data_IF_471925187060
#
_entry.id   IF_471925187060
#
_cell.length_a   1.000
_cell.length_b   1.000
_cell.length_c   1.000
_cell.angle_alpha   90.00
_cell.angle_beta   90.00
_cell.angle_gamma   90.00
#
_symmetry.space_group_name_H-M   'P 1'
#
loop_
_entity.id
_entity.type
_entity.pdbx_description
1 polymer ?
#
# COMPACT_ATOMS: atom_id res chain seq x y z
N UNK A 1 -37.54 47.54 0.23
CA UNK A 1 -36.09 48.21 1.30
C UNK A 1 -35.60 47.52 1.83
N UNK A 2 -35.19 46.13 1.40
CA UNK A 2 -33.58 45.85 1.82
C UNK A 2 -32.60 45.68 3.17
N UNK A 3 -32.62 43.92 3.44
CA UNK A 3 -32.38 43.29 3.24
C UNK A 3 -30.91 43.32 3.98
N UNK A 4 -30.50 42.29 5.03
CA UNK A 4 -29.16 42.53 5.34
C UNK A 4 -28.67 41.15 5.50
N UNK A 5 -27.83 40.67 4.64
CA UNK A 5 -27.38 39.00 4.68
C UNK A 5 -26.68 39.09 5.68
N UNK A 6 -26.37 37.62 5.96
CA UNK A 6 -24.92 37.32 6.72
C UNK A 6 -23.95 36.81 6.11
N UNK A 7 -22.99 37.14 5.90
CA UNK A 7 -21.45 37.09 4.94
C UNK A 7 -21.19 35.35 5.49
N UNK A 8 -21.59 34.43 5.21
CA UNK A 8 -20.77 33.33 5.68
C UNK A 8 -19.05 33.24 5.66
N UNK A 9 -18.26 33.22 6.17
CA UNK A 9 -16.73 32.91 6.02
C UNK A 9 -16.87 31.41 5.97
N UNK A 10 -16.05 30.73 5.04
CA UNK A 10 -15.54 29.49 4.94
C UNK A 10 -14.28 29.77 5.07
N UNK A 11 -13.95 29.14 5.93
CA UNK A 11 -12.86 29.07 6.73
C UNK A 11 -12.22 27.64 6.35
N UNK A 12 -11.67 27.16 5.86
CA UNK A 12 -11.57 25.36 5.48
C UNK A 12 -10.59 25.16 6.48
N UNK A 13 -10.53 24.71 7.72
CA UNK A 13 -9.35 24.18 8.17
C UNK A 13 -8.87 22.60 7.73
N UNK A 14 -7.73 22.74 7.05
CA UNK A 14 -6.96 21.85 6.62
C UNK A 14 -6.89 21.34 8.23
N UNK A 15 -7.27 19.63 8.58
CA UNK A 15 -6.96 19.36 9.41
C UNK A 15 -5.58 19.10 9.57
N UNK A 16 -4.83 19.40 10.41
CA UNK A 16 -3.08 19.03 10.62
C UNK A 16 -3.64 17.01 10.91
N UNK A 17 -2.58 16.78 10.50
CA UNK A 17 -2.37 14.98 10.78
C UNK A 17 -2.18 14.81 12.17
N UNK A 18 -2.87 13.84 12.51
CA UNK A 18 -2.71 13.40 14.00
C UNK A 18 -1.26 13.40 14.42
N UNK A 19 -0.99 13.49 15.72
CA UNK A 19 0.88 13.83 15.94
C UNK A 19 1.57 12.58 16.34
N UNK A 20 0.85 11.19 15.80
CA UNK A 20 1.49 9.84 15.95
C UNK A 20 2.17 9.28 14.48
N UNK A 21 1.54 9.93 13.39
CA UNK A 21 2.49 9.18 12.36
C UNK A 21 3.69 10.01 11.66
N UNK A 22 3.65 10.90 12.46
CA UNK A 22 4.87 12.15 12.03
C UNK A 22 6.18 11.61 13.41
N UNK A 23 5.67 10.83 13.99
CA UNK A 23 7.07 9.92 15.33
C UNK A 23 6.83 8.46 15.40
N UNK A 24 7.88 8.12 14.97
CA UNK A 24 8.26 6.45 15.23
C UNK A 24 9.57 6.20 16.25
N UNK A 25 9.15 5.82 17.09
CA UNK A 25 9.98 4.89 18.08
C UNK A 25 10.51 3.39 18.37
N UNK A 26 11.80 3.11 17.86
CA UNK A 26 11.68 1.86 17.59
C UNK A 26 12.54 1.23 19.05
N UNK A 27 12.64 -0.14 19.27
CA UNK A 27 13.67 -0.73 19.93
C UNK A 27 14.87 -0.61 19.92
N UNK A 28 15.74 -0.47 21.32
CA UNK A 28 17.16 -0.98 21.07
C UNK A 28 17.68 -2.36 20.53
N UNK A 29 18.37 -2.07 19.32
CA UNK A 29 19.00 -3.60 18.83
C UNK A 29 19.31 -4.31 19.73
N UNK A 30 19.83 -5.62 20.24
CA UNK A 30 20.66 -6.24 20.60
C UNK A 30 21.92 -6.64 20.01
N UNK A 31 22.54 -6.36 20.84
CA UNK A 31 24.15 -6.95 20.70
C UNK A 31 24.41 -8.31 19.86
N UNK A 32 24.77 -7.88 18.03
CA UNK A 32 25.27 -8.97 17.22
C UNK A 32 25.97 -9.85 17.25
N UNK A 33 25.78 -11.05 17.25
CA UNK A 33 27.38 -12.17 16.58
C UNK A 33 27.40 -12.35 15.84
N UNK A 34 28.90 -12.14 15.74
CA UNK A 34 30.05 -12.21 14.44
C UNK A 34 30.20 -10.81 13.79
N UNK A 35 31.69 -10.78 13.76
CA UNK A 35 32.43 -9.58 13.15
C UNK A 35 31.90 -8.89 11.56
N UNK A 36 31.06 -9.66 11.31
CA UNK A 36 31.14 -9.43 9.35
C UNK A 36 29.91 -9.45 9.37
N UNK A 37 28.89 -9.00 9.87
CA UNK A 37 27.51 -9.02 9.35
C UNK A 37 27.40 -7.47 9.15
N UNK A 38 27.08 -7.75 7.88
CA UNK A 38 26.63 -5.96 7.56
C UNK A 38 25.35 -5.17 8.04
N UNK A 39 25.31 -3.93 8.30
CA UNK A 39 24.29 -3.56 8.42
C UNK A 39 23.30 -2.95 7.64
N UNK A 40 23.53 -3.20 6.31
CA UNK A 40 22.69 -2.74 5.49
C UNK A 40 22.63 -4.09 4.81
N UNK A 41 21.54 -4.87 4.36
CA UNK A 41 21.42 -5.84 3.50
C UNK A 41 20.45 -5.22 2.01
N UNK A 42 20.05 -4.68 2.37
CA UNK A 42 19.27 -3.25 1.19
C UNK A 42 19.75 -2.37 0.58
N UNK A 43 19.70 -1.90 -1.02
CA UNK A 43 20.75 -1.30 -1.63
C UNK A 43 20.27 0.50 -0.78
N UNK A 44 19.43 0.68 -0.41
CA UNK A 44 18.78 1.98 0.27
C UNK A 44 19.60 2.04 1.34
N UNK A 45 20.09 1.16 2.16
CA UNK A 45 20.45 0.70 3.69
C UNK A 45 21.75 1.09 3.09
N UNK A 46 22.43 0.27 2.34
CA UNK A 46 23.66 0.61 2.18
C UNK A 46 24.51 1.96 1.30
N UNK A 47 23.40 3.03 0.71
CA UNK A 47 23.10 4.41 0.31
C UNK A 47 23.00 5.32 1.66
N UNK A 48 22.51 4.51 2.23
CA UNK A 48 22.36 5.78 3.98
C UNK A 48 23.59 5.31 4.03
N UNK A 49 24.59 4.35 4.42
CA UNK A 49 25.93 3.94 4.75
C UNK A 49 26.94 4.58 4.37
N UNK A 50 27.25 4.30 2.88
CA UNK A 50 27.80 5.22 2.01
C UNK A 50 27.86 6.65 2.25
N UNK A 51 26.55 7.04 2.21
CA UNK A 51 26.67 8.87 2.48
C UNK A 51 27.05 9.26 3.87
N UNK A 52 27.44 8.44 4.81
CA UNK A 52 28.15 8.79 6.04
C UNK A 52 29.61 8.49 5.91
N UNK A 53 30.07 7.37 5.25
CA UNK A 53 31.25 6.65 4.83
C UNK A 53 32.22 7.70 4.36
N UNK A 54 31.25 8.32 3.22
CA UNK A 54 32.07 8.69 2.07
C UNK A 54 32.36 10.49 3.03
N UNK A 55 31.45 10.85 3.39
CA UNK A 55 30.95 12.29 4.44
C UNK A 55 32.55 12.06 5.58
N UNK A 56 32.90 10.77 5.81
CA UNK A 56 33.70 10.81 6.84
C UNK A 56 35.51 10.11 6.84
N UNK A 57 36.44 11.24 6.31
CA UNK A 57 37.74 11.08 6.41
C UNK A 57 38.43 9.95 7.72
N UNK A 58 37.92 9.81 8.66
CA UNK A 58 38.10 9.09 10.00
C UNK A 58 37.62 7.74 9.51
N UNK A 59 38.34 6.70 8.80
CA UNK A 59 38.27 5.53 8.69
C UNK A 59 37.93 4.68 10.59
N UNK A 60 39.08 4.70 11.46
CA UNK A 60 39.22 4.32 12.58
C UNK A 60 37.82 4.93 13.73
N UNK A 61 37.21 6.17 13.70
CA UNK A 61 35.99 6.42 14.32
C UNK A 61 34.96 6.27 13.81
N UNK A 62 35.12 5.63 12.28
CA UNK A 62 34.03 4.49 11.70
C UNK A 62 33.97 3.55 12.66
N UNK A 63 35.18 2.53 12.56
CA UNK A 63 35.56 1.11 13.15
C UNK A 63 34.58 1.52 14.32
N UNK A 64 35.01 2.55 15.16
CA UNK A 64 34.65 2.61 16.71
C UNK A 64 32.95 2.37 16.72
N UNK A 65 32.91 3.25 15.85
CA UNK A 65 31.63 3.24 15.81
C UNK A 65 30.61 2.00 15.47
N UNK A 66 30.94 1.28 14.66
CA UNK A 66 30.23 -0.04 14.41
C UNK A 66 30.81 -0.94 15.41
N UNK A 67 32.00 -1.04 16.37
CA UNK A 67 31.79 -1.22 17.64
C UNK A 67 30.51 -1.27 18.13
N UNK A 68 30.37 0.08 18.77
CA UNK A 68 29.04 0.58 19.58
C UNK A 68 28.00 0.43 18.82
N UNK A 69 28.11 0.01 17.77
CA UNK A 69 26.59 0.13 17.29
C UNK A 69 26.12 -1.74 17.17
N UNK A 70 27.05 -2.95 17.30
CA UNK A 70 27.24 -4.41 17.44
C UNK A 70 27.14 -4.53 18.63
N UNK A 71 27.84 -4.13 19.29
CA UNK A 71 27.22 -4.21 21.05
C UNK A 71 25.85 -3.51 21.71
N UNK A 72 25.35 -3.24 20.78
CA UNK A 72 23.82 -2.92 21.09
C UNK A 72 23.71 -1.93 22.24
N UNK A 73 25.18 -0.27 22.33
CA UNK A 73 25.13 0.53 22.85
C UNK A 73 24.06 1.70 22.48
N UNK A 74 23.31 1.54 21.52
CA UNK A 74 22.71 2.48 21.13
C UNK A 74 20.72 1.91 21.51
N UNK A 75 20.35 2.79 22.46
CA UNK A 75 19.12 3.03 23.35
C UNK A 75 17.92 2.90 21.84
N UNK A 76 16.47 3.18 22.49
CA UNK A 76 15.49 3.57 21.78
C UNK A 76 15.91 4.48 20.57
N UNK A 77 15.60 4.05 19.48
CA UNK A 77 15.82 5.31 18.50
C UNK A 77 14.31 5.79 18.28
N UNK A 78 13.95 7.33 18.26
CA UNK A 78 13.28 7.87 18.00
C UNK A 78 13.05 8.79 16.18
N UNK A 79 12.58 8.51 15.33
CA UNK A 79 12.36 9.05 14.45
C UNK A 79 11.43 10.10 14.22
N UNK A 80 11.67 11.38 13.69
CA UNK A 80 10.62 12.31 13.21
C UNK A 80 11.17 13.53 12.07
N UNK A 81 10.12 14.03 11.41
CA UNK A 81 10.87 14.90 10.09
C UNK A 81 11.73 15.24 10.36
N UNK A 82 12.86 15.04 9.48
CA UNK A 82 14.48 15.90 9.59
C UNK A 82 15.38 15.47 10.48
N UNK A 83 14.89 14.08 11.39
CA UNK A 83 15.92 13.78 12.39
C UNK A 83 15.00 12.58 13.49
N UNK A 84 16.67 12.00 13.25
CA UNK A 84 16.47 10.39 14.47
C UNK A 84 17.44 11.02 15.89
N UNK A 85 16.76 10.36 16.88
CA UNK A 85 17.72 10.68 18.07
C UNK A 85 17.48 9.51 18.35
N UNK A 86 18.61 9.40 19.52
CA UNK A 86 18.89 7.83 20.56
C UNK A 86 19.64 8.86 21.73
N UNK A 87 19.70 8.11 22.44
CA UNK A 87 21.02 7.82 23.76
C UNK A 87 21.45 6.40 23.51
N UNK A 88 23.51 7.11 23.37
CA UNK A 88 24.30 6.04 23.43
C UNK A 88 25.25 5.83 24.07
N UNK A 89 25.54 4.75 24.47
CA UNK A 89 26.15 4.38 26.26
C UNK A 89 27.66 4.63 25.83
N UNK A 90 28.57 5.12 26.35
CA UNK A 90 30.05 5.24 26.25
C UNK A 90 30.19 5.23 27.38
N UNK A 91 31.29 6.02 27.42
CA UNK A 91 32.57 6.04 28.43
C UNK A 91 32.07 6.33 30.22
N UNK A 92 30.93 7.64 29.37
CA UNK A 92 30.79 8.37 30.48
C UNK A 92 29.24 7.45 31.62
N UNK A 93 29.29 7.63 32.58
CA UNK A 93 28.29 7.07 33.75
C UNK A 93 26.81 7.17 33.03
N UNK A 94 26.24 8.86 32.41
CA UNK A 94 25.16 8.97 31.79
C UNK A 94 25.32 8.61 30.31
N UNK A 95 24.37 8.50 29.53
CA UNK A 95 24.21 8.15 28.20
C UNK A 95 24.73 9.17 27.42
N UNK A 96 24.94 10.00 26.10
CA UNK A 96 25.27 10.73 25.18
C UNK A 96 24.07 10.84 24.66
N UNK A 97 23.54 12.46 24.40
CA UNK A 97 22.27 12.12 23.60
C UNK A 97 22.74 12.46 22.05
N UNK A 98 22.41 12.10 21.49
CA UNK A 98 22.65 11.63 20.15
C UNK A 98 21.38 11.95 19.27
N UNK A 99 21.98 12.77 17.66
CA UNK A 99 20.85 13.06 16.42
C UNK A 99 21.49 12.51 15.28
N UNK A 100 21.01 12.41 14.52
CA UNK A 100 21.06 12.58 13.03
C UNK A 100 20.03 13.23 12.08
N UNK A 101 20.30 14.09 11.87
CA UNK A 101 19.95 15.30 11.21
C UNK A 101 19.80 15.13 9.11
N UNK A 102 18.52 15.01 8.79
CA UNK A 102 18.49 15.03 7.33
C UNK A 102 18.09 16.55 6.67
N UNK A 103 18.25 16.95 5.93
CA UNK A 103 17.35 17.89 4.78
C UNK A 103 15.70 17.31 5.06
N UNK A 104 14.90 17.70 5.17
CA UNK A 104 13.24 17.20 4.85
C UNK A 104 13.37 17.76 3.47
N UNK A 105 12.33 17.00 2.68
CA UNK A 105 12.01 17.48 1.26
C UNK A 105 11.61 18.93 1.28
N UNK A 106 11.24 19.72 0.28
CA UNK A 106 10.08 20.90 0.23
C UNK A 106 9.09 20.47 0.01
N UNK A 107 7.84 20.82 0.30
CA UNK A 107 6.61 20.64 -0.17
C UNK A 107 6.36 20.05 -1.58
N UNK A 108 7.16 20.64 -2.64
CA UNK A 108 7.39 20.85 -4.09
C UNK A 108 7.92 19.92 -4.57
N UNK A 109 8.95 18.90 -3.91
CA UNK A 109 9.52 17.78 -4.04
C UNK A 109 9.16 16.49 -3.68
N UNK A 110 8.04 16.88 -2.57
CA UNK A 110 6.88 15.83 -2.01
C UNK A 110 6.11 15.74 -3.06
N UNK A 111 5.63 16.84 -3.93
CA UNK A 111 4.51 16.88 -5.01
C UNK A 111 5.57 16.00 -5.78
N UNK A 112 6.57 16.22 -6.56
CA UNK A 112 6.95 16.02 -7.69
C UNK A 112 7.47 14.30 -7.59
N UNK A 113 7.59 13.98 -5.85
CA UNK A 113 7.95 12.16 -5.34
C UNK A 113 6.73 11.60 -5.37
N UNK A 114 5.80 12.26 -5.24
CA UNK A 114 4.61 11.37 -5.29
C UNK A 114 3.68 11.43 -6.91
N UNK A 115 4.26 12.46 -7.73
CA UNK A 115 3.54 12.16 -8.72
C UNK A 115 4.90 11.17 -9.61
N UNK A 116 5.98 11.09 -9.57
CA UNK A 116 6.82 9.56 -9.90
C UNK A 116 6.46 8.70 -9.40
N UNK A 117 6.14 8.33 -8.10
CA UNK A 117 5.71 7.39 -7.41
C UNK A 117 4.10 6.62 -8.12
N UNK A 118 3.09 8.10 -8.19
CA UNK A 118 1.62 7.17 -8.75
C UNK A 118 1.91 7.41 -10.06
N UNK A 119 2.64 7.24 -11.09
CA UNK A 119 3.23 7.63 -12.06
C UNK A 119 3.20 6.21 -12.34
N UNK A 120 3.06 4.97 -11.71
CA UNK A 120 3.52 3.58 -12.18
C UNK A 120 2.84 2.83 -10.78
N UNK A 121 1.59 2.11 -10.97
CA UNK A 121 1.12 1.01 -9.86
C UNK A 121 2.50 0.36 -9.08
N UNK A 122 3.45 0.01 -9.88
CA UNK A 122 4.80 -0.95 -9.42
C UNK A 122 4.77 -0.38 -8.44
N UNK A 123 5.60 1.10 -8.25
CA UNK A 123 6.24 1.71 -7.41
C UNK A 123 5.14 1.72 -5.93
N UNK A 124 4.26 1.99 -5.90
CA UNK A 124 3.24 2.01 -5.01
C UNK A 124 3.00 0.81 -4.32
N UNK A 125 2.93 -0.56 -5.15
CA UNK A 125 2.82 -1.74 -4.58
C UNK A 125 4.35 -2.30 -3.89
N UNK A 126 5.41 -2.15 -4.03
CA UNK A 126 6.63 -1.74 -3.81
C UNK A 126 6.83 -1.32 -2.35
N UNK A 127 5.96 0.05 -2.21
CA UNK A 127 6.53 0.65 -1.07
C UNK A 127 5.46 -0.33 0.01
N UNK A 128 3.95 -0.64 -0.54
CA UNK A 128 3.27 -1.30 0.39
C UNK A 128 4.32 -3.08 1.05
N UNK A 129 4.88 -3.05 0.23
CA UNK A 129 5.17 -4.77 0.48
C UNK A 129 6.78 -4.39 1.33
N UNK A 130 6.96 -2.66 1.47
CA UNK A 130 8.29 -2.45 2.40
C UNK A 130 9.31 -2.65 1.36
N UNK A 131 9.56 -2.47 0.40
CA UNK A 131 10.49 -2.46 -0.73
C UNK A 131 11.00 -1.22 -1.30
N UNK A 132 12.06 -0.68 -1.74
CA UNK A 132 12.31 0.45 -2.55
C UNK A 132 13.19 -0.07 -3.83
N UNK A 133 12.50 -0.14 -4.69
CA UNK A 133 12.95 -0.12 -6.15
C UNK A 133 13.61 0.66 -6.75
N UNK A 134 15.17 0.06 -7.04
CA UNK A 134 16.03 1.56 -7.85
C UNK A 134 15.60 2.16 -8.99
N UNK A 135 14.59 1.64 -9.54
CA UNK A 135 13.34 2.51 -10.39
C UNK A 135 12.96 3.75 -9.98
N UNK A 136 12.28 3.43 -8.73
CA UNK A 136 11.62 4.74 -7.98
C UNK A 136 12.30 5.85 -7.84
N UNK A 137 13.60 5.50 -7.13
CA UNK A 137 14.37 6.78 -6.86
C UNK A 137 15.01 7.63 -8.22
N UNK A 138 15.54 6.52 -9.20
CA UNK A 138 15.88 7.12 -10.43
C UNK A 138 15.02 7.96 -10.92
N UNK A 139 13.55 7.54 -10.79
CA UNK A 139 12.45 8.39 -11.10
C UNK A 139 12.12 9.51 -10.55
N UNK A 140 12.17 9.77 -9.31
CA UNK A 140 12.17 10.73 -8.13
C UNK A 140 13.31 11.75 -8.77
N UNK A 141 14.77 10.71 -8.73
CA UNK A 141 15.71 12.15 -9.03
C UNK A 141 15.59 12.73 -10.62
N UNK A 142 14.71 11.79 -11.84
CA UNK A 142 14.42 12.36 -12.76
C UNK A 142 13.29 13.82 -12.54
N UNK A 143 12.59 13.31 -12.02
CA UNK A 143 11.67 14.84 -11.20
C UNK A 143 12.64 15.47 -10.71
N UNK A 144 13.86 15.28 -9.73
CA UNK A 144 14.74 16.32 -9.69
C UNK A 144 14.43 16.45 -8.20
N UNK A 145 14.20 14.99 -7.60
CA UNK A 145 13.74 14.64 -5.78
C UNK A 145 14.67 13.62 -5.85
N UNK A 146 15.93 14.26 -5.10
CA UNK A 146 17.20 13.56 -4.04
C UNK A 146 16.57 12.57 -2.98
N UNK A 147 16.45 11.39 -2.87
CA UNK A 147 15.45 10.46 -1.66
C UNK A 147 16.22 10.07 -1.17
N UNK A 148 17.23 9.57 -1.39
CA UNK A 148 18.34 9.00 -0.68
C UNK A 148 19.58 10.40 -0.39
N UNK A 149 19.96 10.41 0.90
CA UNK A 149 21.25 11.18 1.25
C UNK A 149 22.27 11.41 0.56
N UNK A 150 22.95 11.92 0.55
CA UNK A 150 24.68 12.08 -0.53
C UNK A 150 25.31 12.42 0.45
N UNK A 151 26.73 12.45 0.15
CA UNK A 151 28.05 12.83 0.92
C UNK A 151 27.46 14.72 1.55
N UNK A 152 27.59 14.33 2.67
CA UNK A 152 27.57 15.73 3.70
C UNK A 152 26.02 15.97 3.78
N UNK A 153 25.15 15.46 3.38
CA UNK A 153 23.24 15.15 3.56
C UNK A 153 22.99 14.91 4.99
N UNK A 154 24.22 14.05 5.67
CA UNK A 154 24.16 13.73 7.22
C UNK A 154 24.55 14.47 7.37
N UNK A 155 23.74 15.02 8.87
CA UNK A 155 24.14 16.04 9.89
C UNK A 155 24.28 15.29 11.35
N UNK A 156 25.47 14.91 11.80
CA UNK A 156 25.35 14.52 13.39
C UNK A 156 25.45 15.46 13.97
N UNK A 157 24.85 15.02 15.63
CA UNK A 157 24.98 16.07 16.74
C UNK A 157 25.22 15.08 17.80
N UNK A 158 25.89 15.42 19.00
CA UNK A 158 26.18 14.51 20.02
C UNK A 158 26.90 15.11 20.81
N UNK A 159 26.38 14.81 22.43
CA UNK A 159 26.48 15.68 23.76
C UNK A 159 27.90 15.19 24.20
N UNK A 160 28.65 14.31 23.41
CA UNK A 160 30.30 14.03 23.81
C UNK A 160 30.90 14.52 23.07
N UNK A 161 31.93 15.01 24.40
CA UNK A 161 33.10 15.90 24.16
C UNK A 161 34.04 15.63 23.44
N UNK A 162 33.65 14.53 22.30
CA UNK A 162 34.59 14.35 21.11
C UNK A 162 34.54 15.38 19.73
N UNK A 163 35.32 15.92 19.27
CA UNK A 163 35.27 16.84 18.41
C UNK A 163 35.50 16.75 16.71
N UNK A 164 35.33 14.98 16.93
CA UNK A 164 35.25 14.43 15.25
C UNK A 164 34.08 14.67 14.42
N UNK A 165 34.13 14.48 13.46
CA UNK A 165 32.75 13.85 12.75
C UNK A 165 33.36 12.99 11.98
N UNK A 166 32.00 12.22 11.58
CA UNK A 166 30.84 12.17 12.92
C UNK A 166 31.98 11.67 13.98
N UNK A 167 30.94 11.79 15.31
CA UNK A 167 31.88 10.97 16.25
C UNK A 167 31.37 9.19 16.50
N UNK A 168 32.38 8.78 17.50
CA UNK A 168 31.53 7.45 17.22
C UNK A 168 29.99 6.61 17.90
N UNK A 169 29.32 7.89 18.77
CA UNK A 169 28.56 7.58 18.86
C UNK A 169 27.18 8.10 17.42
N UNK A 170 27.59 9.16 16.89
CA UNK A 170 26.88 9.56 16.15
C UNK A 170 26.91 8.78 14.98
N UNK A 171 28.48 8.25 14.51
CA UNK A 171 28.34 6.92 13.58
C UNK A 171 27.64 5.86 13.95
N UNK A 172 27.34 5.11 15.21
CA UNK A 172 27.15 3.96 15.82
C UNK A 172 25.23 4.34 16.05
N UNK A 173 24.60 5.27 15.37
CA UNK A 173 23.54 5.36 15.50
C UNK A 173 23.36 5.77 14.37
N UNK A 174 24.07 6.05 13.32
CA UNK A 174 23.81 5.92 11.95
C UNK A 174 23.72 4.76 11.28
N UNK A 175 24.65 3.89 11.78
CA UNK A 175 24.69 2.20 11.31
C UNK A 175 23.04 1.64 11.87
N UNK A 176 22.60 1.64 13.24
CA UNK A 176 21.61 1.00 13.30
C UNK A 176 20.15 1.72 12.47
N UNK A 177 20.72 3.16 12.31
CA UNK A 177 19.26 3.43 11.48
C UNK A 177 19.45 2.82 10.14
N UNK A 178 20.20 2.70 9.55
CA UNK A 178 20.57 1.73 8.44
C UNK A 178 19.86 0.49 8.43
N UNK A 179 19.97 -0.37 9.64
CA UNK A 179 18.50 -1.41 9.81
C UNK A 179 17.57 -1.13 10.16
N UNK A 180 17.06 -0.03 10.33
CA UNK A 180 15.74 0.77 10.41
C UNK A 180 15.37 0.81 9.11
N UNK A 181 16.33 1.05 8.43
CA UNK A 181 15.88 1.19 6.81
C UNK A 181 15.43 0.01 5.78
N UNK A 182 16.45 -0.97 6.52
CA UNK A 182 16.32 -2.39 5.65
C UNK A 182 15.30 -3.01 6.20
N UNK A 183 14.86 -2.90 7.69
CA UNK A 183 13.13 -3.10 7.98
C UNK A 183 11.78 -2.42 7.03
N UNK A 184 12.61 -1.23 7.08
CA UNK A 184 11.36 -0.36 6.75
C UNK A 184 11.58 0.68 6.02
N UNK A 185 11.45 0.77 4.96
CA UNK A 185 11.88 2.20 3.81
C UNK A 185 11.03 3.45 4.10
N UNK A 186 9.70 3.08 4.93
CA UNK A 186 8.88 4.66 5.32
C UNK A 186 10.03 5.50 6.56
N UNK A 187 10.85 4.87 7.07
CA UNK A 187 11.53 5.27 8.00
C UNK A 187 12.93 6.30 7.18
N UNK A 188 12.90 6.68 5.88
CA UNK A 188 13.52 7.41 4.95
C UNK A 188 12.80 8.10 4.78
N UNK A 189 11.17 8.23 4.28
CA UNK A 189 10.33 8.98 4.15
C UNK A 189 10.11 9.80 4.96
N UNK A 190 10.07 9.27 5.88
CA UNK A 190 9.36 10.40 7.42
C UNK A 190 11.08 11.40 7.93
N UNK A 191 11.87 10.88 7.81
CA UNK A 191 13.06 11.78 7.92
C UNK A 191 13.35 12.63 6.83
N UNK A 192 12.46 12.14 5.46
CA UNK A 192 12.64 13.11 4.62
C UNK A 192 11.07 14.46 4.95
N UNK A 193 10.48 14.27 5.84
CA UNK A 193 8.71 14.73 6.31
C UNK A 193 8.28 14.50 6.19
N UNK A 194 7.29 12.85 5.91
CA UNK A 194 6.40 12.90 5.37
C UNK A 194 5.90 11.62 6.21
N UNK A 195 4.94 11.12 7.32
CA UNK A 195 4.61 9.86 7.76
C UNK A 195 4.04 8.96 6.68
N UNK A 196 4.12 7.87 7.39
CA UNK A 196 3.49 6.31 6.45
C UNK A 196 1.72 6.54 5.95
N UNK A 197 1.24 6.62 6.82
CA UNK A 197 -0.39 7.23 7.03
C UNK A 197 -0.71 8.52 5.95
N UNK A 198 0.17 9.51 5.83
CA UNK A 198 0.41 10.73 5.27
C UNK A 198 0.45 10.43 4.01
N UNK A 199 1.68 9.51 3.63
CA UNK A 199 2.17 9.25 2.49
C UNK A 199 1.22 8.84 1.49
N UNK A 200 0.72 7.41 2.43
CA UNK A 200 -0.53 6.26 1.22
C UNK A 200 -1.46 6.88 1.06
N UNK A 201 -2.27 8.13 1.84
CA UNK A 201 -3.45 8.86 1.87
C UNK A 201 -3.21 9.73 0.92
N UNK A 202 -2.16 10.52 0.31
CA UNK A 202 -1.71 11.51 -0.29
C UNK A 202 -1.98 10.46 -1.55
N UNK A 203 -0.70 9.55 -1.68
CA UNK A 203 -1.22 8.42 -2.78
C UNK A 203 -2.24 8.24 -3.12
N UNK A 204 -3.07 7.70 -2.66
CA UNK A 204 -4.54 7.43 -2.90
C UNK A 204 -4.91 8.81 -3.32
N UNK A 205 -5.43 9.33 -2.82
CA UNK A 205 -5.77 10.91 -3.27
C UNK A 205 -5.42 11.56 -4.43
N UNK A 206 -4.25 11.04 -4.57
CA UNK A 206 -3.76 11.27 -6.14
C UNK A 206 -4.05 9.75 -7.53
N UNK A 207 -4.05 8.70 -6.93
CA UNK A 207 -4.69 8.08 -7.98
C UNK A 207 -6.27 7.70 -7.82
N UNK A 208 -6.84 8.10 -6.94
CA UNK A 208 -8.29 8.39 -7.33
C UNK A 208 -8.20 9.63 -8.53
N UNK A 209 -7.82 10.79 -8.25
CA UNK A 209 -7.64 12.26 -8.60
C UNK A 209 -7.45 12.10 -10.21
N UNK A 210 -6.05 10.48 -10.73
CA UNK A 210 -5.85 10.40 -12.01
C UNK A 210 -6.88 9.80 -12.78
N UNK A 211 -7.84 8.70 -11.93
CA UNK A 211 -8.91 7.71 -12.05
C UNK A 211 -9.51 8.67 -12.62
N UNK A 212 -10.32 9.74 -11.80
CA UNK A 212 -10.98 10.92 -11.89
C UNK A 212 -10.49 11.50 -13.59
N UNK A 213 -9.96 12.36 -13.43
CA UNK A 213 -9.67 12.90 -14.85
C UNK A 213 -9.50 12.17 -15.82
N UNK A 214 -8.88 10.76 -15.67
CA UNK A 214 -8.79 9.91 -16.69
C UNK A 214 -10.28 9.90 -17.48
N UNK A 215 -11.14 9.73 -16.64
CA UNK A 215 -12.51 9.47 -16.92
C UNK A 215 -13.39 10.83 -17.36
N UNK A 216 -12.73 11.51 -16.86
CA UNK A 216 -12.97 13.06 -17.28
C UNK A 216 -12.26 13.47 -18.16
N UNK A 217 -11.31 13.35 -18.78
CA UNK A 217 -10.74 13.52 -20.20
C UNK A 217 -11.24 12.52 -21.18
N UNK A 218 -11.44 11.11 -20.92
CA UNK A 218 -12.14 10.24 -21.67
C UNK A 218 -14.15 11.09 -22.12
N UNK A 219 -14.28 12.03 -21.09
CA UNK A 219 -15.68 12.16 -21.55
C UNK A 219 -15.30 13.63 -21.73
N UNK A 220 -14.22 14.26 -22.28
CA UNK A 220 -14.01 15.42 -22.75
C UNK A 220 -13.63 15.01 -24.05
N UNK A 221 -12.75 14.05 -24.30
CA UNK A 221 -12.32 13.77 -25.87
C UNK A 221 -13.31 13.48 -26.56
N UNK A 222 -14.56 12.79 -26.11
CA UNK A 222 -15.98 12.71 -26.80
C UNK A 222 -16.38 13.60 -27.79
N UNK A 223 -15.81 15.55 -27.18
CA UNK A 223 -16.13 16.41 -28.49
C UNK A 223 -14.52 16.92 -29.12
N UNK A 224 -13.70 16.31 -29.40
CA UNK A 224 -12.78 16.74 -30.30
C UNK A 224 -12.46 15.64 -31.47
N UNK A 225 -12.85 15.83 -32.54
CA UNK A 225 -12.82 15.25 -33.70
C UNK A 225 -10.45 15.24 -33.69
N UNK A 226 -9.93 13.93 -33.68
CA UNK A 226 -8.73 13.90 -33.77
C UNK A 226 -8.29 14.37 -34.81
N UNK A 227 -7.37 15.75 -35.50
CA UNK A 227 -6.51 15.79 -36.73
C UNK A 227 -5.53 14.77 -36.94
N UNK A 228 -5.84 14.57 -38.09
CA UNK A 228 -4.80 13.32 -38.38
C UNK A 228 -3.01 13.22 -39.07
N UNK A 229 -2.89 12.11 -37.52
CA UNK A 229 -1.74 12.03 -37.56
C UNK A 229 -1.49 10.25 -38.08
N UNK A 230 -0.96 10.56 -39.58
CA UNK A 230 -0.89 9.36 -40.44
C UNK A 230 0.47 8.22 -39.54
N UNK A 231 -0.44 7.06 -39.09
CA UNK A 231 0.23 5.88 -38.89
C UNK A 231 -0.59 5.27 -37.17
N UNK A 232 -1.32 4.71 -38.06
CA UNK A 232 -2.20 3.90 -37.34
C UNK A 232 -2.36 2.54 -38.46
N UNK A 233 -1.95 1.49 -37.66
CA UNK A 233 -2.18 -0.15 -38.74
C UNK A 233 -3.83 0.00 -38.94
N UNK A 234 -3.85 0.11 -40.04
CA UNK A 234 -5.13 -0.48 -40.76
C UNK A 234 -6.51 -0.77 -40.44
N UNK A 235 -7.56 0.06 -39.61
CA UNK A 235 -8.61 -0.73 -38.98
C UNK A 235 -9.36 -1.21 -40.46
N UNK A 236 -9.71 -2.51 -40.78
CA UNK A 236 -10.10 -2.54 -40.89
C UNK A 236 -12.00 -1.84 -41.27
N UNK A 237 -12.17 -1.27 -42.30
CA UNK A 237 -13.37 -0.49 -42.63
C UNK A 237 -15.16 -1.54 -42.99
N UNK A 238 -14.44 -3.04 -42.27
CA UNK A 238 -15.81 -3.93 -42.78
C UNK A 238 -15.85 -4.60 -41.50
N UNK A 239 -16.57 -5.08 -40.88
CA UNK A 239 -16.61 -6.07 -39.70
C UNK A 239 -17.00 -7.42 -40.67
N UNK A 240 -15.97 -8.42 -40.44
CA UNK A 240 -16.05 -10.00 -41.04
C UNK A 240 -16.73 -10.73 -39.88
N UNK A 241 -17.68 -11.33 -40.19
CA UNK A 241 -18.55 -12.51 -39.14
C UNK A 241 -17.80 -13.18 -38.51
N UNK A 242 -17.76 -13.26 -37.08
CA UNK A 242 -16.74 -14.52 -36.48
C UNK A 242 -16.53 -15.53 -37.35
N UNK A 243 -17.79 -16.26 -37.28
CA UNK A 243 -18.07 -17.44 -37.63
C UNK A 243 -17.26 -17.94 -39.40
N UNK A 244 -17.67 -16.46 -40.24
CA UNK A 244 -16.34 -16.62 -41.26
C UNK A 244 -14.85 -16.92 -41.08
N UNK A 245 -14.72 -16.07 -40.17
CA UNK A 245 -13.17 -15.99 -39.37
C UNK A 245 -12.97 -17.20 -38.53
N UNK A 246 -13.79 -17.90 -37.88
CA UNK A 246 -13.58 -19.11 -37.23
C UNK A 246 -13.35 -20.38 -38.03
N UNK A 247 -14.20 -20.12 -39.33
CA UNK A 247 -14.03 -21.46 -40.18
C UNK A 247 -12.41 -21.27 -41.60
N UNK A 248 -12.18 -19.88 -41.17
CA UNK A 248 -10.92 -19.68 -42.14
C UNK A 248 -9.95 -19.81 -41.18
N UNK A 249 -9.95 -20.15 -39.73
CA UNK A 249 -8.41 -20.00 -39.08
C UNK A 249 -7.83 -21.38 -39.14
N UNK A 250 -6.32 -21.60 -38.97
CA UNK A 250 -5.75 -22.67 -39.10
C UNK A 250 -6.18 -23.95 -37.58
N UNK A 251 -6.03 -24.99 -38.22
CA UNK A 251 -6.70 -25.63 -36.78
C UNK A 251 -5.91 -25.48 -35.50
N UNK A 252 -6.86 -25.73 -34.41
CA UNK A 252 -6.91 -25.31 -33.07
C UNK A 252 -5.55 -25.71 -32.55
N UNK A 253 -4.94 -26.82 -33.09
CA UNK A 253 -3.16 -27.11 -32.40
C UNK A 253 -2.01 -25.99 -33.25
N UNK A 254 -2.42 -25.57 -34.32
CA UNK A 254 -1.56 -24.67 -35.15
C UNK A 254 -1.52 -23.32 -34.48
N UNK A 255 -3.00 -22.88 -34.12
CA UNK A 255 -3.30 -21.47 -32.88
C UNK A 255 -2.91 -21.70 -32.38
N UNK A 256 -2.54 -22.86 -31.21
CA UNK A 256 -2.47 -22.51 -29.90
C UNK A 256 -0.72 -22.80 -30.21
N UNK A 257 0.03 -23.30 -31.01
CA UNK A 257 1.24 -23.54 -30.85
C UNK A 257 1.73 -22.06 -31.29
N UNK A 258 1.04 -21.05 -32.15
CA UNK A 258 1.18 -19.91 -32.34
C UNK A 258 2.22 -19.03 -31.33
N UNK A 259 0.60 -19.29 -30.12
CA UNK A 259 0.21 -18.19 -28.78
C UNK A 259 1.17 -18.55 -27.99
N UNK A 260 1.80 -20.13 -28.20
CA UNK A 260 2.50 -20.45 -27.24
C UNK A 260 4.42 -19.70 -27.65
N UNK A 261 4.33 -19.69 -28.82
CA UNK A 261 5.19 -19.15 -29.29
C UNK A 261 6.15 -17.80 -28.91
N UNK A 262 5.24 -17.03 -28.96
CA UNK A 262 4.86 -15.40 -29.32
C UNK A 262 5.75 -15.13 -28.00
N UNK A 263 6.72 -14.28 -28.32
CA UNK A 263 7.07 -13.40 -27.68
C UNK A 263 6.34 -12.29 -26.76
N UNK A 264 6.07 -12.58 -25.66
CA UNK A 264 5.26 -11.49 -25.00
C UNK A 264 6.63 -9.99 -25.08
N UNK A 265 5.98 -9.39 -26.01
CA UNK A 265 5.71 -7.86 -26.22
C UNK A 265 6.13 -7.03 -24.76
N UNK A 266 6.73 -6.15 -24.90
CA UNK A 266 6.56 -5.04 -23.43
C UNK A 266 5.06 -4.56 -23.22
N UNK A 267 4.96 -4.87 -21.88
CA UNK A 267 3.74 -4.85 -21.28
C UNK A 267 2.77 -3.52 -21.44
N UNK A 268 2.32 -3.45 -21.93
CA UNK A 268 0.96 -1.88 -22.22
C UNK A 268 0.83 -1.65 -20.56
N UNK A 269 1.60 -0.04 -20.87
CA UNK A 269 1.12 0.76 -19.76
C UNK A 269 -0.12 0.83 -19.47
N UNK A 270 -1.36 0.55 -20.00
CA UNK A 270 -2.93 0.69 -19.62
C UNK A 270 -3.81 -0.45 -20.20
N UNK A 271 -4.54 -1.24 -19.58
CA UNK A 271 -5.53 -1.91 -19.71
C UNK A 271 -5.90 -1.79 -20.86
N UNK A 272 -6.31 -3.06 -21.74
CA UNK A 272 -7.17 -2.67 -23.65
C UNK A 272 -8.50 -2.16 -22.95
N UNK A 273 -9.01 -1.28 -24.11
CA UNK A 273 -10.28 -0.95 -23.92
C UNK A 273 -11.02 -2.38 -24.57
N UNK A 274 -12.27 -2.71 -24.50
CA UNK A 274 -13.24 -3.46 -25.62
C UNK A 274 -13.20 -2.50 -26.85
N UNK A 275 -13.53 -2.80 -27.65
CA UNK A 275 -14.43 -2.16 -28.97
C UNK A 275 -15.89 -1.82 -28.40
N UNK A 276 -16.21 -0.79 -28.36
CA UNK A 276 -17.56 -0.57 -28.11
C UNK A 276 -18.42 -1.04 -29.26
N UNK A 277 -19.53 -1.53 -28.81
CA UNK A 277 -20.40 -2.28 -29.99
C UNK A 277 -20.98 -0.62 -30.28
N UNK A 278 -21.12 -0.51 -31.64
CA UNK A 278 -21.81 0.55 -32.34
C UNK A 278 -23.11 0.39 -32.05
N UNK A 279 -24.16 1.25 -31.66
CA UNK A 279 -25.28 0.96 -31.74
C UNK A 279 -25.92 0.36 -32.93
N UNK A 280 -26.17 -1.03 -32.29
CA UNK A 280 -26.79 -1.89 -33.69
C UNK A 280 -28.45 -0.99 -33.78
N UNK A 281 -28.89 -1.40 -35.53
CA UNK A 281 -30.10 -0.39 -35.22
C UNK A 281 -31.25 -1.54 -35.13
N UNK A 282 -30.82 -2.59 -34.74
CA UNK A 282 -31.66 -3.58 -34.10
C UNK A 282 -31.52 -3.91 -32.71
N UNK A 283 -32.38 -4.15 -31.55
CA UNK A 283 -32.03 -4.40 -30.02
C UNK A 283 -31.90 -5.97 -30.03
N UNK A 284 -30.16 -5.93 -29.28
CA UNK A 284 -29.64 -7.72 -29.59
C UNK A 284 -30.03 -8.07 -28.65
N UNK A 285 -30.91 -7.70 -27.66
CA UNK A 285 -31.49 -8.56 -26.78
C UNK A 285 -30.15 -8.41 -25.75
N UNK A 286 -29.40 -7.54 -25.72
CA UNK A 286 -28.09 -8.24 -25.00
C UNK A 286 -28.12 -6.49 -24.12
N UNK A 287 -27.39 -6.46 -22.89
CA UNK A 287 -27.01 -4.89 -22.03
C UNK A 287 -26.06 -4.57 -22.11
N UNK A 288 -26.05 -3.99 -23.42
CA UNK A 288 -24.60 -2.98 -24.19
C UNK A 288 -24.21 -2.68 -22.99
N UNK A 289 -23.83 -1.45 -21.91
CA UNK A 289 -23.73 -1.42 -20.94
C UNK A 289 -23.48 -2.16 -19.83
N UNK A 290 -23.73 -3.03 -19.61
CA UNK A 290 -23.02 -4.36 -19.11
C UNK A 290 -22.06 -5.09 -19.67
N UNK A 291 -22.40 -5.41 -21.19
CA UNK A 291 -21.11 -5.81 -21.58
C UNK A 291 -19.88 -5.01 -21.80
N UNK A 292 -20.05 -4.05 -21.64
CA UNK A 292 -19.02 -3.14 -21.83
C UNK A 292 -18.19 -3.03 -20.41
N UNK A 293 -18.91 -3.19 -19.18
CA UNK A 293 -18.51 -2.90 -17.95
C UNK A 293 -17.66 -4.22 -17.92
N UNK A 294 -18.09 -5.47 -18.07
CA UNK A 294 -17.30 -6.68 -18.11
C UNK A 294 -16.45 -7.13 -19.63
N UNK A 295 -16.23 -6.64 -20.09
CA UNK A 295 -15.28 -6.36 -21.36
C UNK A 295 -14.12 -5.88 -20.54
N UNK A 296 -14.41 -4.79 -20.52
CA UNK A 296 -13.67 -3.99 -19.47
C UNK A 296 -12.84 -4.35 -18.42
N UNK A 297 -13.20 -5.04 -17.39
CA UNK A 297 -13.33 -5.52 -16.54
C UNK A 297 -12.46 -6.98 -16.34
N UNK A 298 -12.70 -7.39 -17.64
CA UNK A 298 -11.59 -8.75 -18.11
C UNK A 298 -10.29 -8.23 -18.43
N UNK A 299 -10.22 -6.72 -19.41
CA UNK A 299 -8.83 -6.47 -19.80
C UNK A 299 -8.19 -5.62 -18.86
N UNK A 300 -8.91 -5.10 -17.54
CA UNK A 300 -8.14 -4.81 -16.44
C UNK A 300 -7.22 -5.55 -15.78
N UNK A 301 -8.17 -7.42 -15.60
CA UNK A 301 -7.66 -8.35 -14.98
C UNK A 301 -6.54 -9.12 -15.52
N UNK A 302 -6.70 -9.16 -16.55
CA UNK A 302 -5.49 -9.68 -17.91
C UNK A 302 -4.57 -8.81 -18.00
N UNK A 303 -4.57 -7.85 -17.92
CA UNK A 303 -3.79 -6.69 -17.76
C UNK A 303 -2.96 -6.96 -16.45
N UNK A 304 -3.45 -6.92 -15.14
CA UNK A 304 -2.98 -6.89 -13.44
C UNK A 304 -1.78 -8.51 -13.97
N UNK A 305 -2.86 -9.28 -14.63
CA UNK A 305 -2.20 -10.87 -14.74
C UNK A 305 -0.71 -10.93 -15.23
N UNK A 306 -0.78 -10.03 -16.20
CA UNK A 306 0.35 -9.98 -17.09
C UNK A 306 1.69 -9.28 -16.82
N UNK A 307 1.01 -7.84 -16.06
CA UNK A 307 1.92 -7.46 -14.98
C UNK A 307 2.64 -7.80 -13.76
N UNK A 308 1.78 -8.75 -13.78
CA UNK A 308 2.51 -10.07 -11.46
C UNK A 308 3.69 -11.07 -13.10
N UNK A 309 2.79 -11.68 -13.65
CA UNK A 309 3.66 -12.20 -14.33
C UNK A 309 5.14 -11.81 -15.09
N UNK A 310 4.85 -10.93 -15.68
CA UNK A 310 6.29 -10.27 -15.51
C UNK A 310 7.48 -9.76 -14.96
N UNK A 311 7.20 -10.19 -13.46
CA UNK A 311 7.44 -9.10 -11.69
C UNK A 311 8.02 -10.62 -11.44
N UNK A 312 7.66 -11.64 -11.58
CA UNK A 312 7.85 -12.58 -10.70
C UNK A 312 8.50 -14.25 -11.32
N UNK A 313 9.80 -14.62 -10.46
CA UNK A 313 10.30 -16.30 -10.85
C UNK A 313 9.46 -16.92 -11.16
N UNK A 314 9.63 -18.27 -12.04
CA UNK A 314 9.05 -19.09 -12.50
C UNK A 314 8.17 -19.73 -11.34
N UNK A 315 8.11 -19.81 -10.41
CA UNK A 315 6.90 -20.96 -9.40
C UNK A 315 5.89 -20.13 -9.09
N UNK A 316 6.45 -18.54 -9.49
CA UNK A 316 4.75 -17.83 -8.58
C UNK A 316 4.05 -17.57 -10.49
N UNK A 317 4.49 -18.14 -11.65
CA UNK A 317 4.10 -17.90 -12.99
C UNK A 317 2.68 -19.22 -13.34
N UNK A 318 2.42 -19.71 -11.98
CA UNK A 318 1.93 -21.37 -12.35
C UNK A 318 1.01 -20.92 -10.89
N UNK A 319 0.98 -19.87 -10.58
CA UNK A 319 -0.26 -19.58 -9.69
C UNK A 319 -1.49 -19.28 -9.80
N UNK A 320 -1.99 -20.68 -9.58
CA UNK A 320 -3.24 -20.37 -10.46
C UNK A 320 -4.43 -19.24 -10.02
N UNK A 321 -4.95 -18.54 -10.41
CA UNK A 321 -6.05 -17.31 -9.73
C UNK A 321 -6.64 -18.35 -9.31
N UNK A 322 -6.95 -17.67 -8.22
CA UNK A 322 -8.58 -18.22 -7.00
C UNK A 322 -9.69 -17.94 -8.17
N UNK A 323 -10.00 -19.41 -8.61
CA UNK A 323 -11.81 -19.24 -9.10
C UNK A 323 -12.46 -18.31 -8.40
N UNK A 324 -13.28 -17.21 -8.20
CA UNK A 324 -14.14 -16.67 -7.85
C UNK A 324 -15.62 -17.57 -8.39
N UNK A 325 -16.22 -17.67 -7.07
CA UNK A 325 -17.98 -18.04 -7.67
C UNK A 325 -18.30 -16.61 -8.22
N UNK A 326 -19.49 -16.55 -8.91
CA UNK A 326 -19.67 -15.65 -9.16
C UNK A 326 -20.78 -14.34 -8.57
N UNK A 327 -20.84 -15.10 -7.42
CA UNK A 327 -21.25 -14.19 -6.47
C UNK A 327 -19.79 -13.68 -5.60
N UNK A 328 -18.86 -13.80 -5.24
CA UNK A 328 -17.95 -13.35 -5.11
C UNK A 328 -17.26 -12.21 -6.43
N UNK A 329 -17.46 -12.44 -7.70
CA UNK A 329 -17.12 -11.69 -8.67
C UNK A 329 -17.87 -10.82 -8.86
N UNK A 330 -19.31 -10.85 -8.66
CA UNK A 330 -20.42 -9.50 -8.39
C UNK A 330 -19.96 -8.55 -7.18
N UNK A 331 -19.44 -9.01 -6.06
CA UNK A 331 -19.03 -8.14 -4.97
C UNK A 331 -17.83 -7.20 -4.75
N UNK A 332 -16.77 -8.32 -5.67
CA UNK A 332 -15.58 -7.30 -6.54
C UNK A 332 -15.88 -6.79 -7.58
N UNK A 333 -16.32 -6.57 -7.91
CA UNK A 333 -16.93 -5.83 -9.15
C UNK A 333 -17.43 -4.15 -8.83
N UNK A 334 -18.38 -4.50 -7.44
CA UNK A 334 -18.93 -3.37 -7.00
C UNK A 334 -18.23 -2.73 -6.29
N UNK A 335 -17.07 -3.45 -5.68
CA UNK A 335 -16.20 -2.97 -4.35
C UNK A 335 -15.18 -1.82 -5.15
N UNK A 336 -15.29 -2.02 -6.38
CA UNK A 336 -14.33 -1.72 -7.48
C UNK A 336 -14.97 -0.50 -8.38
N UNK A 337 -16.37 -0.37 -7.55
CA UNK A 337 -16.87 0.81 -8.30
C UNK A 337 -17.96 1.20 -7.12
N UNK A 338 -17.77 1.83 -5.79
CA UNK A 338 -18.56 1.63 -4.80
C UNK A 338 -19.78 2.74 -5.44
N UNK A 339 -19.84 3.42 -6.25
CA UNK A 339 -20.10 4.81 -6.28
C UNK A 339 -21.24 4.47 -7.37
N UNK A 340 -21.52 3.06 -8.11
CA UNK A 340 -22.33 2.57 -8.90
C UNK A 340 -23.33 1.79 -8.54
N UNK A 341 -24.52 2.98 -8.72
CA UNK A 341 -25.85 2.81 -8.25
C UNK A 341 -26.25 1.82 -8.74
N UNK A 342 -26.25 1.65 -10.18
CA UNK A 342 -27.06 0.83 -11.13
C UNK A 342 -26.55 -0.61 -11.07
N UNK A 343 -25.34 -0.59 -11.17
CA UNK A 343 -24.77 -1.83 -10.62
C UNK A 343 -25.03 -3.18 -9.09
N UNK A 344 -25.35 -1.72 -8.20
CA UNK A 344 -25.50 -2.31 -7.27
C UNK A 344 -26.93 -2.95 -7.30
N UNK A 345 -27.67 -1.80 -7.58
CA UNK A 345 -29.16 -2.48 -7.72
C UNK A 345 -29.45 -3.85 -8.48
N UNK A 346 -28.58 -3.71 -9.81
CA UNK A 346 -28.82 -5.17 -10.23
C UNK A 346 -28.31 -6.56 -9.35
N UNK A 347 -27.47 -6.10 -8.78
CA UNK A 347 -26.51 -6.91 -7.97
C UNK A 347 -27.57 -7.36 -6.95
N UNK A 348 -28.30 -6.84 -6.18
CA UNK A 348 -29.33 -6.44 -4.97
C UNK A 348 -29.95 -7.13 -5.56
N UNK A 349 -31.05 -7.28 -6.71
CA UNK A 349 -31.99 -7.78 -7.43
C UNK A 349 -31.81 -9.63 -7.96
N UNK A 350 -30.57 -9.30 -7.90
CA UNK A 350 -29.99 -10.76 -9.00
C UNK A 350 -29.65 -11.75 -7.62
N UNK A 351 -29.58 -11.86 -6.71
CA UNK A 351 -29.19 -11.94 -5.28
C UNK A 351 -30.06 -12.01 -4.36
N UNK A 352 -31.09 -11.44 -3.97
CA UNK A 352 -31.72 -11.14 -3.19
C UNK A 352 -31.54 -10.75 -1.94
N UNK A 353 -30.36 -10.04 -2.02
CA UNK A 353 -29.90 -9.02 -0.84
C UNK A 353 -29.96 -7.81 -0.23
N UNK A 354 -29.71 -7.06 0.42
CA UNK A 354 -30.17 -6.46 0.90
C UNK A 354 -29.27 -4.94 0.50
N UNK A 355 -29.49 -3.62 -0.30
CA UNK A 355 -28.58 -2.77 -0.44
C UNK A 355 -27.28 -2.80 1.01
N UNK A 356 -27.74 -2.60 1.95
CA UNK A 356 -26.82 -2.76 3.22
C UNK A 356 -26.05 -3.52 3.24
N UNK A 357 -26.66 -5.36 2.77
CA UNK A 357 -25.56 -6.49 3.32
C UNK A 357 -24.54 -6.16 2.05
N UNK A 358 -25.29 -5.75 0.87
CA UNK A 358 -24.23 -5.45 -0.51
C UNK A 358 -23.24 -4.94 0.18
N UNK A 359 -23.60 -3.58 0.34
CA UNK A 359 -22.57 -2.36 1.04
C UNK A 359 -21.35 -2.98 1.77
N UNK A 360 -22.00 -4.30 2.78
CA UNK A 360 -21.07 -4.37 3.94
C UNK A 360 -19.98 -5.35 3.44
N UNK A 361 -20.71 -6.68 1.75
CA UNK A 361 -19.85 -7.61 1.69
C UNK A 361 -18.80 -6.43 1.05
N UNK A 362 -19.23 -5.85 -0.23
CA UNK A 362 -18.66 -5.08 -0.80
C UNK A 362 -17.17 -3.91 0.33
N UNK A 363 -17.49 -3.39 1.32
CA UNK A 363 -16.30 -3.55 2.50
C UNK A 363 -15.73 -4.08 2.91
N UNK A 364 -16.05 -5.46 2.93
CA UNK A 364 -15.41 -6.48 3.84
C UNK A 364 -14.19 -7.17 2.53
N UNK A 365 -14.82 -6.47 1.03
CA UNK A 365 -13.45 -7.11 -0.17
C UNK A 365 -12.43 -6.22 -0.10
N UNK A 366 -12.91 -4.54 0.17
CA UNK A 366 -12.08 -3.66 0.45
C UNK A 366 -10.40 -4.60 1.62
N UNK A 367 -11.43 -5.01 2.79
CA UNK A 367 -10.59 -5.14 3.75
C UNK A 367 -9.39 -6.17 3.29
N UNK A 368 -9.57 -7.59 2.61
CA UNK A 368 -8.42 -8.68 2.27
C UNK A 368 -9.21 -9.35 1.73
N UNK A 369 -9.76 -8.55 0.33
CA UNK A 369 -10.47 -9.64 -0.94
C UNK A 369 -11.52 -11.04 -0.27
N UNK A 370 -11.24 -11.79 -1.02
CA UNK A 370 -12.11 -12.99 -0.88
C UNK A 370 -12.03 -13.49 0.12
N UNK A 371 -10.90 -13.59 1.30
CA UNK A 371 -10.78 -13.78 2.61
C UNK A 371 -11.17 -13.15 3.31
N UNK A 372 -11.41 -11.81 3.20
CA UNK A 372 -12.25 -11.02 4.16
C UNK A 372 -13.75 -11.02 3.61
N UNK A 373 -14.06 -11.30 2.20
CA UNK A 373 -15.50 -11.43 1.94
C UNK A 373 -16.03 -13.30 2.92
N UNK A 374 -15.17 -13.84 3.07
CA UNK A 374 -14.99 -15.35 3.93
C UNK A 374 -15.37 -15.10 5.25
N UNK A 375 -14.76 -14.06 5.91
CA UNK A 375 -14.76 -14.21 7.37
C UNK A 375 -15.87 -13.18 7.58
N UNK A 376 -16.46 -12.55 6.77
CA UNK A 376 -17.76 -12.01 6.86
C UNK A 376 -18.97 -13.08 6.80
N UNK A 377 -18.95 -13.96 5.93
CA UNK A 377 -20.11 -14.87 5.47
C UNK A 377 -19.98 -16.23 6.09
N UNK A 378 -18.87 -16.75 6.09
CA UNK A 378 -18.47 -18.30 6.90
C UNK A 378 -17.99 -17.82 8.14
N UNK A 379 -18.47 -18.34 9.19
CA UNK A 379 -17.81 -18.47 10.37
C UNK A 379 -17.18 -19.84 10.40
N UNK A 380 -16.13 -20.38 10.80
CA UNK A 380 -15.10 -21.13 11.05
C UNK A 380 -14.51 -21.30 12.41
N UNK A 381 -14.35 -22.65 12.81
CA UNK A 381 -13.84 -23.30 14.19
C UNK A 381 -12.33 -23.36 14.06
N UNK A 382 -11.61 -21.94 14.76
CA UNK A 382 -10.22 -22.29 14.86
C UNK A 382 -10.15 -23.38 15.92
N UNK A 383 -8.67 -24.65 15.47
CA UNK A 383 -8.33 -24.88 16.16
C UNK A 383 -7.43 -24.52 17.70
N UNK A 384 -7.46 -25.44 18.55
CA UNK A 384 -6.72 -24.60 20.04
C UNK A 384 -5.93 -23.81 20.24
N UNK A 385 -4.95 -24.79 19.33
CA UNK A 385 -3.60 -24.08 19.14
C UNK A 385 -3.62 -22.10 18.75
N UNK A 386 -4.22 -22.19 17.18
CA UNK A 386 -4.90 -21.31 16.97
C UNK A 386 -5.39 -20.22 18.25
N UNK A 387 -6.26 -20.61 18.48
CA UNK A 387 -7.27 -19.67 19.75
C UNK A 387 -6.05 -19.47 21.20
N UNK A 388 -5.70 -20.04 21.45
CA UNK A 388 -4.13 -20.17 22.27
C UNK A 388 -3.06 -19.16 22.10
N UNK A 389 -2.77 -18.82 20.72
CA UNK A 389 -1.79 -17.97 20.21
C UNK A 389 -2.54 -16.41 20.21
N UNK A 390 -3.46 -16.93 19.53
CA UNK A 390 -4.18 -15.00 19.84
C UNK A 390 -4.84 -14.86 21.40
N UNK A 391 -5.23 -15.23 22.46
CA UNK A 391 -5.31 -15.11 23.41
C UNK A 391 -4.01 -14.55 23.83
N UNK A 392 -3.23 -15.53 24.07
CA UNK A 392 -1.57 -14.73 24.58
C UNK A 392 -0.95 -13.72 23.95
N UNK A 393 -1.50 -13.28 22.36
CA UNK A 393 -1.22 -12.27 21.96
C UNK A 393 -1.97 -11.06 22.32
N UNK A 394 -3.32 -11.32 22.34
CA UNK A 394 -3.78 -10.06 23.70
C UNK A 394 -3.70 -9.68 24.88
N UNK A 395 -2.93 -10.90 25.77
CA UNK A 395 -2.71 -10.34 26.72
C UNK A 395 -1.45 -9.54 26.74
N UNK A 396 -0.44 -10.16 26.07
CA UNK A 396 0.96 -9.29 26.04
C UNK A 396 1.00 -7.91 25.29
N UNK A 397 -0.07 -7.75 23.91
CA UNK A 397 -0.22 -6.70 23.94
C UNK A 397 -0.58 -5.15 24.83
N UNK A 398 -1.85 -5.54 25.41
CA UNK A 398 -2.85 -4.77 26.81
C UNK A 398 -1.41 -3.96 27.36
N UNK A 399 -0.93 -2.51 26.96
CA UNK A 399 0.37 -1.66 27.73
C UNK A 399 -0.05 -1.91 29.49
N UNK A 400 0.09 -2.97 30.03
CA UNK A 400 -0.04 -2.58 31.12
C UNK A 400 -1.88 -2.28 31.28
N UNK A 401 -2.71 -2.30 30.71
CA UNK A 401 -4.20 -2.50 30.60
C UNK A 401 -4.49 -3.89 30.35
N UNK A 402 -5.66 -4.19 31.10
CA UNK A 402 -6.40 -5.59 30.73
C UNK A 402 -7.55 -5.94 29.41
N UNK A 403 -7.14 -6.36 28.73
CA UNK A 403 -8.19 -6.08 27.25
C UNK A 403 -9.45 -6.78 27.74
N UNK A 404 -10.82 -5.84 26.89
CA UNK A 404 -11.97 -5.83 26.95
C UNK A 404 -12.32 -7.22 27.19
N UNK A 405 -13.52 -7.62 28.05
CA UNK A 405 -14.22 -9.46 28.18
C UNK A 405 -14.23 -9.64 26.95
N UNK A 406 -13.64 -10.59 25.93
CA UNK A 406 -14.19 -10.95 24.71
C UNK A 406 -14.69 -12.41 24.96
N UNK A 407 -16.14 -12.01 24.46
CA UNK A 407 -16.87 -13.75 24.31
C UNK A 407 -16.17 -14.18 22.74
N UNK A 408 -16.09 -15.36 22.72
CA UNK A 408 -15.64 -16.01 21.75
C UNK A 408 -16.76 -16.81 20.92
N UNK A 409 -16.93 -16.81 19.94
CA UNK A 409 -17.86 -17.38 19.16
C UNK A 409 -16.86 -17.98 17.81
N UNK A 410 -16.40 -19.57 17.63
CA UNK A 410 -16.29 -19.81 16.32
C UNK A 410 -14.72 -18.94 16.08
N UNK A 411 -14.55 -18.22 15.03
CA UNK A 411 -13.54 -17.27 14.51
C UNK A 411 -14.07 -15.63 15.25
N UNK A 412 -14.87 -15.70 15.63
CA UNK A 412 -16.00 -13.85 15.98
C UNK A 412 -15.19 -13.78 17.39
N UNK A 413 -14.37 -13.23 17.69
CA UNK A 413 -14.01 -12.56 19.06
C UNK A 413 -14.42 -10.95 19.14
N UNK A 414 -15.93 -11.35 20.59
CA UNK A 414 -16.61 -9.58 20.19
C UNK A 414 -16.68 -9.20 21.65
N UNK A 415 -16.08 -7.86 21.90
CA UNK A 415 -16.21 -6.91 22.82
C UNK A 415 -17.56 -6.50 22.78
N UNK A 416 -18.97 -6.95 23.69
CA UNK A 416 -20.04 -6.57 23.46
C UNK A 416 -20.18 -4.84 24.38
N UNK A 417 -19.35 -4.65 24.87
CA UNK A 417 -19.34 -3.84 26.18
C UNK A 417 -19.04 -2.49 25.04
N UNK A 418 -18.06 -2.42 23.47
CA UNK A 418 -17.61 -1.64 23.28
C UNK A 418 -18.13 -1.78 21.71
N UNK A 419 -19.57 -3.00 21.44
CA UNK A 419 -19.99 -2.64 20.43
C UNK A 419 -18.28 -3.20 18.75
N UNK A 420 -17.29 -3.70 19.04
CA UNK A 420 -16.50 -4.23 18.06
C UNK A 420 -16.26 -5.61 18.41
N UNK A 421 -16.12 -6.13 17.18
CA UNK A 421 -15.53 -7.66 16.67
C UNK A 421 -14.28 -7.86 16.09
N UNK A 422 -13.48 -9.08 16.58
CA UNK A 422 -12.38 -9.20 15.68
C UNK A 422 -12.75 -10.61 14.45
N UNK A 423 -12.72 -10.74 13.57
CA UNK A 423 -12.80 -12.00 13.06
C UNK A 423 -11.49 -12.82 12.27
N UNK A 424 -11.38 -13.47 12.73
CA UNK A 424 -10.08 -14.51 12.29
C UNK A 424 -10.56 -15.27 10.42
N UNK A 425 -9.66 -14.64 9.71
CA UNK A 425 -9.51 -15.69 8.64
C UNK A 425 -8.93 -16.26 8.50
N UNK A 426 -9.45 -17.39 7.46
CA UNK A 426 -8.75 -18.58 7.08
C UNK A 426 -7.42 -18.53 6.33
N UNK A 427 -7.11 -17.46 5.80
CA UNK A 427 -5.82 -16.42 5.66
C UNK A 427 -4.52 -16.49 6.71
N UNK A 428 -5.27 -16.33 7.73
CA UNK A 428 -4.40 -16.43 9.12
C UNK A 428 -4.83 -14.83 9.50
N UNK A 429 -5.33 -14.28 9.04
CA UNK A 429 -5.57 -12.28 9.50
C UNK A 429 -6.84 -12.30 10.01
N UNK A 430 -6.73 -11.01 10.59
CA UNK A 430 -7.85 -10.62 11.85
C UNK A 430 -8.60 -9.55 10.91
N UNK A 431 -9.78 -9.84 10.79
CA UNK A 431 -10.46 -8.60 10.25
C UNK A 431 -11.40 -7.84 11.10
N UNK A 432 -11.44 -6.29 11.31
CA UNK A 432 -11.50 -5.84 12.55
C UNK A 432 -13.33 -5.63 12.01
N UNK A 433 -14.28 -5.28 12.67
CA UNK A 433 -16.06 -5.13 12.95
C UNK A 433 -16.38 -3.92 13.72
N UNK A 434 -16.89 -3.72 13.57
CA UNK A 434 -18.17 -2.55 14.99
C UNK A 434 -19.71 -2.90 14.31
N UNK A 435 -19.89 -2.86 15.21
CA UNK A 435 -21.65 -2.59 15.39
C UNK A 435 -21.94 -1.58 15.29
N UNK A 436 -22.87 -1.53 14.06
CA UNK A 436 -23.56 0.10 14.23
C UNK A 436 -24.52 -0.20 15.03
N UNK A 437 -25.03 0.72 15.93
CA UNK A 437 -25.89 0.88 17.08
C UNK A 437 -27.56 1.20 16.16
N UNK A 438 -27.75 1.73 15.17
CA UNK A 438 -28.85 1.99 14.09
C UNK A 438 -29.73 0.97 13.45
N UNK A 439 -28.60 -0.14 12.94
CA UNK A 439 -28.96 -1.18 12.07
C UNK A 439 -28.29 -2.32 12.76
N UNK A 440 -27.82 -2.18 13.63
CA UNK A 440 -27.20 -3.58 14.48
C UNK A 440 -26.59 -4.79 13.95
N UNK A 441 -26.20 -4.06 12.63
CA UNK A 441 -25.03 -4.83 11.61
C UNK A 441 -23.11 -4.89 11.86
N UNK A 442 -22.78 -5.37 12.05
CA UNK A 442 -21.25 -5.37 11.86
C UNK A 442 -20.64 -4.76 10.94
N UNK A 443 -20.32 -3.82 10.78
CA UNK A 443 -19.64 -2.98 9.46
C UNK A 443 -18.14 -3.48 9.47
N UNK A 444 -17.17 -3.43 8.75
CA UNK A 444 -15.49 -3.66 8.51
C UNK A 444 -15.01 -2.25 9.15
N UNK A 445 -14.38 -2.35 9.65
CA UNK A 445 -13.67 -1.17 10.18
C UNK A 445 -12.26 -1.29 10.36
N UNK A 446 -11.35 -0.77 9.81
CA UNK A 446 -9.91 -0.69 9.70
C UNK A 446 -9.90 -2.07 8.57
N UNK A 447 -8.47 -2.05 8.40
CA UNK A 447 -7.31 -3.21 7.66
C UNK A 447 -7.34 -4.37 8.49
N UNK A 448 -7.65 -5.57 7.39
CA UNK A 448 -7.07 -6.84 8.09
C UNK A 448 -5.38 -6.86 8.64
N UNK A 449 -5.32 -7.35 9.82
CA UNK A 449 -4.56 -7.19 10.61
C UNK A 449 -3.52 -8.74 10.62
N UNK A 450 -2.35 -8.76 10.55
CA UNK A 450 -1.37 -10.22 11.58
C UNK A 450 -2.09 -10.42 12.57
N UNK A 451 -2.02 -9.82 13.58
CA UNK A 451 -2.03 -9.31 15.08
C UNK A 451 -3.38 -9.69 15.71
N UNK A 452 -4.22 -9.79 16.15
CA UNK A 452 -5.45 -9.52 16.86
C UNK A 452 -5.59 -8.45 17.36
N UNK A 453 -4.50 -8.49 18.17
CA UNK A 453 -4.25 -7.18 19.15
C UNK A 453 -4.43 -5.52 18.64
N UNK A 454 -3.33 -6.01 17.37
CA UNK A 454 -3.17 -4.84 16.40
C UNK A 454 -4.91 -4.27 16.32
N UNK A 455 -5.58 -5.46 15.55
CA UNK A 455 -6.77 -5.43 14.93
C UNK A 455 -7.55 -4.66 16.06
N UNK A 456 -7.71 -5.23 17.76
CA UNK A 456 -8.37 -5.06 18.43
C UNK A 456 -8.21 -3.20 19.15
N UNK A 457 -7.13 -2.99 19.12
CA UNK A 457 -6.54 -1.20 19.27
C UNK A 457 -6.68 -0.81 18.29
N UNK A 458 -7.15 -0.96 17.11
CA UNK A 458 -7.89 -0.15 16.37
C UNK A 458 -8.55 0.29 16.39
N UNK A 459 -9.83 -0.62 16.80
CA UNK A 459 -11.20 -0.58 16.94
C UNK A 459 -11.47 -0.09 18.34
N UNK A 460 -10.69 0.25 19.01
CA UNK A 460 -10.78 0.79 20.83
C UNK A 460 -10.10 2.30 20.36
N UNK A 461 -9.22 2.66 19.67
CA UNK A 461 -9.04 3.92 19.58
C UNK A 461 -9.79 5.18 18.65
N UNK A 462 -10.58 4.20 17.79
CA UNK A 462 -11.74 5.06 17.05
C UNK A 462 -13.22 5.34 17.88
#
# INVERSE_FOLDING_TARGET
>A
MAAKKPGTKNSAKTALPSSTDRSRTFPPFGPTVGSRSAFAETWWGRAWIDALENTSMDSGRLARGRTYARRGAVDEITITPGRANAKVHGSAYYPYKTSMTVKQLSGKDWERFLDAVAARAGHIAALLDRDMPPELVEDAKAAGVRLLPGVGDLSPDCSCPDWGWPCKHASALCYQIARLLDLDPFVLLLLRGRGEQELMDELRARNAAAAAAEVSVANRSDLQPPEAVDSAPTRPTGGERAADVFAAAPDTATALAALVNTELGVLPNLPGHPPMLAASREPIGIDQPGLELVAADAAHRAHGLLAAYSTTDEPARTAILPRLSTWQDSVRMLAARLDDETLRARIAEAYDVSDTDLGIAALAWHQGGSAGLEALEKPWSPTAAQKARAHKTLEDYADGGEPPPLRLWRNRWTAEAEDVQIRLGTDGRWYPYRRDTEDNRWWPDGPAEIDPAAALATLLAG
#
